data_IF_153424209657
#
_entry.id   IF_153424209657
#
_cell.length_a   1.000
_cell.length_b   1.000
_cell.length_c   1.000
_cell.angle_alpha   90.00
_cell.angle_beta   90.00
_cell.angle_gamma   90.00
#
_symmetry.space_group_name_H-M   'P 1'
#
loop_
_entity.id
_entity.type
_entity.pdbx_description
1 polymer ?
#
# COMPACT_ATOMS: atom_id res chain seq x y z
N UNK A 1 -4.72 -0.45 -23.18
CA UNK A 1 -3.08 -0.53 -22.51
C UNK A 1 -3.82 -0.99 -20.90
N UNK A 2 -2.85 -1.92 -20.75
CA UNK A 2 -2.75 -1.84 -19.04
C UNK A 2 -3.03 -1.27 -18.09
N UNK A 3 -3.84 -1.04 -16.95
CA UNK A 3 -3.42 0.40 -16.14
C UNK A 3 -2.38 -0.61 -15.17
N UNK A 4 -1.73 0.35 -14.67
CA UNK A 4 -0.07 -0.10 -13.67
C UNK A 4 -0.88 -0.32 -12.39
N UNK A 5 -0.52 -0.66 -11.82
CA UNK A 5 -1.21 -1.68 -10.32
C UNK A 5 -0.13 -0.87 -9.00
N UNK A 6 -1.16 -0.04 -7.98
CA UNK A 6 -0.30 0.26 -7.21
C UNK A 6 -0.89 -0.42 -5.87
N UNK A 7 -0.09 -0.79 -4.99
CA UNK A 7 -0.49 -1.28 -4.08
C UNK A 7 -0.50 0.00 -2.72
N UNK A 8 -1.31 -0.07 -1.70
CA UNK A 8 -1.37 0.61 -0.92
C UNK A 8 -1.09 0.42 0.75
N UNK A 9 -0.06 0.10 1.36
CA UNK A 9 -0.08 -0.75 2.85
C UNK A 9 -1.05 0.30 3.45
N UNK A 10 -1.41 -0.20 4.84
CA UNK A 10 -2.11 0.60 5.94
C UNK A 10 -2.25 -0.41 7.48
N UNK A 11 -1.95 0.13 8.20
CA UNK A 11 -2.24 -0.39 9.45
C UNK A 11 -3.94 -0.50 9.72
N UNK A 12 -4.96 -0.22 8.43
CA UNK A 12 -6.16 0.07 9.13
C UNK A 12 -6.58 -1.28 7.97
N UNK A 13 -7.41 -2.17 8.50
CA UNK A 13 -8.64 -3.08 7.95
C UNK A 13 -9.38 -2.99 7.54
N UNK A 14 -10.78 -3.22 6.58
CA UNK A 14 -11.81 -2.54 6.76
C UNK A 14 -12.75 -2.78 7.52
N UNK A 15 -12.22 -3.83 8.50
CA UNK A 15 -13.23 -4.40 9.64
C UNK A 15 -12.54 -3.22 11.39
N UNK A 16 -11.88 -2.49 10.88
CA UNK A 16 -11.46 -1.25 12.27
C UNK A 16 -12.32 -0.57 12.23
N UNK A 17 -12.80 0.05 10.62
CA UNK A 17 -13.71 1.55 10.34
C UNK A 17 -12.99 2.37 11.00
N UNK A 18 -11.76 3.43 11.23
CA UNK A 18 -11.07 3.90 11.92
C UNK A 18 -10.57 4.96 10.94
N UNK A 19 -10.51 6.30 11.62
CA UNK A 19 -9.81 7.32 10.94
C UNK A 19 -8.69 6.83 9.64
N UNK A 20 -8.06 5.64 10.07
CA UNK A 20 -6.82 4.98 9.31
C UNK A 20 -7.71 4.60 8.01
N UNK A 21 -8.42 3.72 8.30
CA UNK A 21 -9.42 3.17 6.73
C UNK A 21 -10.14 4.38 5.90
N UNK A 22 -10.51 4.97 6.24
CA UNK A 22 -11.30 6.26 6.11
C UNK A 22 -10.53 7.04 4.87
N UNK A 23 -9.05 7.18 5.47
CA UNK A 23 -7.60 8.04 4.79
C UNK A 23 -7.18 6.95 3.57
N UNK A 24 -7.04 5.18 3.93
CA UNK A 24 -6.88 4.25 3.38
C UNK A 24 -7.73 4.06 1.91
N UNK A 25 -8.93 4.14 1.95
CA UNK A 25 -10.23 4.44 1.16
C UNK A 25 -10.29 5.28 0.54
N UNK A 26 -10.14 6.44 1.23
CA UNK A 26 -10.13 7.88 -0.05
C UNK A 26 -8.70 7.87 -1.22
N UNK A 27 -7.82 7.04 -0.74
CA UNK A 27 -6.70 7.32 -1.75
C UNK A 27 -6.87 6.10 -2.38
N UNK A 28 -7.47 4.79 -2.12
CA UNK A 28 -7.69 3.97 -3.17
C UNK A 28 -8.52 4.54 -4.17
N UNK A 29 -9.40 5.16 -3.54
CA UNK A 29 -10.60 5.39 -4.55
C UNK A 29 -10.40 6.32 -5.45
N UNK A 30 -9.55 7.59 -4.92
CA UNK A 30 -9.04 8.27 -5.81
C UNK A 30 -7.83 8.25 -6.78
N UNK A 31 -7.09 6.78 -6.74
CA UNK A 31 -5.97 6.13 -7.94
C UNK A 31 -7.22 5.21 -8.66
N UNK A 32 -7.95 4.88 -8.23
CA UNK A 32 -8.92 3.85 -9.13
C UNK A 32 -8.93 4.40 -10.24
N UNK A 33 -9.26 5.71 -10.16
CA UNK A 33 -9.11 6.65 -11.63
C UNK A 33 -8.66 6.30 -13.15
N UNK A 34 -7.24 6.02 -12.20
CA UNK A 34 -6.33 5.69 -13.61
C UNK A 34 -5.36 4.41 -12.97
N UNK A 35 -5.22 3.70 -12.08
CA UNK A 35 -4.45 2.74 -11.29
C UNK A 35 -5.50 1.33 -11.09
N UNK A 36 -4.91 0.27 -11.40
CA UNK A 36 -5.59 -0.73 -10.67
C UNK A 36 -4.83 -0.55 -9.10
N UNK A 37 -5.69 -0.51 -8.28
CA UNK A 37 -5.37 -0.50 -6.78
C UNK A 37 -5.98 -1.53 -5.58
N UNK A 38 -4.95 -2.42 -4.81
CA UNK A 38 -4.84 -3.27 -4.04
C UNK A 38 -4.67 -2.32 -2.85
N UNK A 39 -5.36 -2.66 -1.36
CA UNK A 39 -5.45 -2.23 0.21
C UNK A 39 -4.47 -3.65 0.55
N UNK A 40 -3.53 -3.65 1.19
CA UNK A 40 -2.51 -4.24 2.23
C UNK A 40 -2.85 -4.04 3.22
N UNK A 41 -2.58 -5.05 4.38
CA UNK A 41 -2.35 -4.66 5.58
C UNK A 41 -0.87 -4.14 5.77
N UNK A 42 -0.49 -3.68 6.86
CA UNK A 42 0.76 -3.81 6.90
C UNK A 42 1.41 -4.87 7.54
N UNK A 43 0.92 -5.63 8.46
CA UNK A 43 1.57 -7.12 8.78
C UNK A 43 1.24 -8.14 7.08
N UNK A 44 0.51 -7.66 6.25
CA UNK A 44 0.42 -8.15 4.79
C UNK A 44 2.09 -7.83 4.07
N UNK A 45 3.06 -8.40 3.75
CA UNK A 45 4.18 -8.25 3.12
C UNK A 45 4.27 -9.06 2.02
N UNK A 46 3.12 -10.01 1.94
CA UNK A 46 2.83 -10.86 0.95
C UNK A 46 2.93 -9.84 -0.67
N UNK A 47 2.86 -8.81 -0.77
CA UNK A 47 3.08 -8.10 -2.19
C UNK A 47 4.32 -8.44 -2.90
N UNK A 48 4.46 -9.05 -4.01
CA UNK A 48 5.63 -9.48 -4.36
C UNK A 48 5.97 -11.33 -4.14
N UNK A 49 4.90 -12.19 -3.31
CA UNK A 49 5.62 -12.93 -2.89
C UNK A 49 5.19 -14.05 -3.99
N UNK A 50 6.16 -15.20 -4.21
CA UNK A 50 6.26 -16.06 -5.45
C UNK A 50 4.56 -16.42 -6.11
N UNK A 51 4.82 -16.14 -7.16
CA UNK A 51 3.40 -16.54 -7.95
C UNK A 51 2.27 -15.41 -8.12
N UNK A 52 2.79 -14.15 -7.03
CA UNK A 52 2.17 -13.13 -7.66
C UNK A 52 3.13 -12.13 -8.36
N UNK A 53 2.47 -11.81 -9.66
CA UNK A 53 3.42 -10.43 -9.99
C UNK A 53 3.37 -8.97 -9.48
N UNK A 54 4.83 -8.83 -9.06
CA UNK A 54 5.15 -7.10 -8.33
C UNK A 54 4.24 -6.46 -8.62
N UNK A 55 3.87 -5.42 -7.62
CA UNK A 55 3.25 -4.04 -8.24
C UNK A 55 4.58 -3.49 -9.13
N UNK A 56 3.43 -2.23 -9.77
CA UNK A 56 4.77 -1.35 -10.64
C UNK A 56 4.60 -0.13 -8.99
N UNK A 57 3.99 0.18 -8.34
CA UNK A 57 4.58 0.90 -6.95
C UNK A 57 4.05 0.43 -5.75
N UNK A 58 4.35 0.99 -4.62
CA UNK A 58 3.74 0.71 -3.41
C UNK A 58 3.79 2.17 -2.59
N UNK A 59 2.26 2.57 -1.84
CA UNK A 59 2.55 3.63 -1.32
C UNK A 59 2.22 3.03 0.50
N UNK A 60 2.88 3.70 1.29
CA UNK A 60 2.67 3.11 3.09
C UNK A 60 2.15 4.05 3.42
N UNK A 61 0.99 4.48 4.00
CA UNK A 61 0.38 5.28 4.45
C UNK A 61 0.68 4.87 6.07
N UNK A 62 0.52 6.10 6.96
CA UNK A 62 0.29 6.17 8.70
C UNK A 62 1.93 5.74 8.69
N UNK A 63 2.83 6.77 7.90
CA UNK A 63 4.39 6.32 8.02
C UNK A 63 4.97 5.72 9.48
N UNK A 64 4.62 6.33 10.64
CA UNK A 64 4.98 5.53 12.35
C UNK A 64 4.73 4.34 11.93
N UNK A 65 3.24 3.99 11.83
CA UNK A 65 2.72 2.25 11.79
C UNK A 65 2.92 1.43 10.49
N UNK A 66 3.25 2.37 9.24
CA UNK A 66 3.64 1.08 8.16
C UNK A 66 5.27 0.98 7.70
N UNK A 67 5.99 1.92 8.20
CA UNK A 67 7.50 2.01 8.19
C UNK A 67 8.25 0.34 8.10
N UNK A 68 7.67 0.47 9.24
CA UNK A 68 8.68 -1.33 9.45
C UNK A 68 8.33 -2.42 8.06
N UNK A 69 6.85 -2.27 7.67
CA UNK A 69 6.13 -3.06 6.75
C UNK A 69 6.89 -2.71 5.28
N UNK A 70 6.98 -1.45 4.71
CA UNK A 70 7.60 -0.77 3.48
C UNK A 70 9.07 -1.29 3.38
N UNK A 71 10.12 -1.09 4.93
CA UNK A 71 11.29 -1.33 4.83
C UNK A 71 11.70 -2.80 4.26
N UNK A 72 10.57 -3.85 5.29
CA UNK A 72 10.77 -5.17 4.47
C UNK A 72 10.10 -5.23 2.85
N UNK A 73 9.67 -4.57 2.75
CA UNK A 73 8.69 -4.60 1.37
C UNK A 73 10.27 -4.17 0.22
N UNK A 74 10.95 -2.58 0.91
CA UNK A 74 12.12 -2.22 -0.33
C UNK A 74 13.16 -3.09 0.10
N UNK A 75 13.43 -3.83 1.07
CA UNK A 75 14.44 -5.24 0.83
C UNK A 75 14.70 -6.20 -0.12
N UNK A 76 13.22 -6.66 -0.18
CA UNK A 76 12.80 -7.71 -0.99
C UNK A 76 12.68 -7.36 -2.69
N UNK A 77 12.31 -5.80 -3.10
CA UNK A 77 12.16 -5.32 -4.33
C UNK A 77 12.94 -4.33 -4.00
N UNK A 78 14.14 -3.73 -4.17
CA UNK A 78 14.87 -2.77 -4.04
C UNK A 78 15.01 -1.51 -5.31
N UNK A 79 14.02 -1.90 -6.39
CA UNK A 79 14.20 -1.36 -7.69
C UNK A 79 12.87 -0.95 -8.02
N UNK A 80 11.56 -1.70 -6.86
CA UNK A 80 10.50 -0.81 -7.05
C UNK A 80 10.35 0.43 -6.43
N UNK A 81 9.14 1.11 -6.93
CA UNK A 81 9.48 2.39 -6.47
C UNK A 81 8.23 2.19 -4.75
N UNK A 82 8.51 2.60 -3.63
CA UNK A 82 8.55 2.92 -2.82
C UNK A 82 8.27 4.17 -2.33
N UNK A 83 6.88 4.62 -1.55
CA UNK A 83 6.59 5.66 -1.14
C UNK A 83 6.29 5.69 0.18
N UNK A 84 6.92 6.48 1.76
CA UNK A 84 6.42 6.51 2.81
C UNK A 84 5.39 7.41 3.28
N UNK A 85 4.02 7.68 3.37
CA UNK A 85 3.37 9.35 3.81
C UNK A 85 2.94 9.11 4.86
N UNK A 86 3.57 10.57 5.40
CA UNK A 86 2.95 10.76 6.42
C UNK A 86 1.70 11.44 6.89
N UNK A 87 0.59 10.44 7.22
CA UNK A 87 -0.99 11.40 7.33
C UNK A 87 -1.56 11.44 8.64
N UNK A 88 -2.29 12.65 8.77
CA UNK A 88 -2.65 12.61 9.98
C UNK A 88 -3.51 11.65 10.57
N UNK A 89 -4.16 11.94 11.91
CA UNK A 89 -5.58 11.98 12.07
C UNK A 89 -6.80 12.86 11.54
#
# INVERSE_FOLDING_TARGET
>A
MTKQHIVIISPASAKANNGNWQTAARWARFLRTRYNVTLAPATDLSAGSAGIAPPDAVIALHARRSARALAAFAARHPALPSILVLTGT
#
